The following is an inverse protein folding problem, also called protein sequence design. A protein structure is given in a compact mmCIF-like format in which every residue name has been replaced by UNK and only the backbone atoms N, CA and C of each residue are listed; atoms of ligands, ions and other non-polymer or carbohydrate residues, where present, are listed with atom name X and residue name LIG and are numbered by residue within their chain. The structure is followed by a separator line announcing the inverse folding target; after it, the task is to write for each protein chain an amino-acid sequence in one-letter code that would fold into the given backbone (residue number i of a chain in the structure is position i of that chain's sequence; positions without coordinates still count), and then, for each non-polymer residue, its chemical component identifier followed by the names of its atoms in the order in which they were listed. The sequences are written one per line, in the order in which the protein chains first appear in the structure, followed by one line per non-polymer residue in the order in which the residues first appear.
data_IF_916082582573
#
_entry.id   IF_916082582573
#
_cell.length_a   1.000
_cell.length_b   1.000
_cell.length_c   1.000
_cell.angle_alpha   90.00
_cell.angle_beta   90.00
_cell.angle_gamma   90.00
#
_symmetry.space_group_name_H-M   'P 1'
#
loop_
_entity.id
_entity.type
_entity.pdbx_description
1 polymer ?
#
# COMPACT_ATOMS: atom_id res chain seq x y z
N UNK A 1 -15.56 39.53 -7.30
CA UNK A 1 -15.32 38.78 -5.93
C UNK A 1 -16.06 37.88 -6.06
N UNK A 2 -16.35 37.06 -6.96
CA UNK A 2 -16.94 35.37 -6.94
C UNK A 2 -15.65 34.61 -7.25
N UNK A 3 -14.86 35.25 -8.75
CA UNK A 3 -13.67 34.51 -8.73
C UNK A 3 -12.44 34.11 -7.84
N UNK A 4 -12.71 35.30 -6.76
CA UNK A 4 -11.80 35.12 -5.48
C UNK A 4 -12.09 34.00 -4.08
N UNK A 5 -13.63 34.10 -4.38
CA UNK A 5 -14.58 32.82 -3.48
C UNK A 5 -14.40 31.41 -3.90
N UNK A 6 -14.27 31.38 -5.40
CA UNK A 6 -13.99 30.29 -5.82
C UNK A 6 -12.69 29.43 -5.58
N UNK A 7 -11.48 30.71 -5.58
CA UNK A 7 -10.48 29.81 -5.34
C UNK A 7 -10.40 29.87 -4.19
N UNK A 8 -10.34 30.42 -3.01
CA UNK A 8 -10.68 30.02 -1.63
C UNK A 8 -11.10 28.97 -1.08
N UNK A 9 -12.67 28.70 -1.66
CA UNK A 9 -13.30 27.42 -1.74
C UNK A 9 -12.79 26.21 -1.85
N UNK A 10 -12.15 26.84 -3.33
CA UNK A 10 -11.51 24.88 -3.72
C UNK A 10 -9.79 24.94 -2.92
N UNK A 11 -8.96 25.95 -2.63
CA UNK A 11 -7.92 25.24 -1.40
C UNK A 11 -8.60 24.98 -0.38
N UNK A 12 -9.42 25.65 0.17
CA UNK A 12 -9.94 25.20 1.27
C UNK A 12 -10.55 23.60 1.54
N UNK A 13 -11.56 23.47 0.40
CA UNK A 13 -11.91 22.10 -0.27
C UNK A 13 -10.28 21.17 -0.34
N UNK A 14 -9.28 21.34 -1.08
CA UNK A 14 -7.90 20.63 -0.95
C UNK A 14 -7.53 20.15 0.14
N UNK A 15 -7.47 21.33 0.70
CA UNK A 15 -6.34 20.98 1.89
C UNK A 15 -7.33 20.35 3.06
N UNK A 16 -8.90 20.29 3.28
CA UNK A 16 -9.54 20.03 3.87
C UNK A 16 -9.30 18.50 3.23
N UNK A 17 -9.78 17.99 2.50
CA UNK A 17 -9.44 16.47 1.91
C UNK A 17 -8.43 15.99 2.29
N UNK A 18 -7.10 16.61 1.70
CA UNK A 18 -6.01 16.26 2.48
C UNK A 18 -5.75 15.93 3.80
N UNK A 19 -6.11 16.91 4.77
CA UNK A 19 -5.80 16.53 6.14
C UNK A 19 -6.70 15.06 6.58
N UNK A 20 -8.23 15.39 6.25
CA UNK A 20 -8.74 13.90 6.33
C UNK A 20 -8.30 12.70 6.00
N UNK A 21 -7.71 13.05 4.67
CA UNK A 21 -6.99 11.79 4.31
C UNK A 21 -5.93 11.44 4.72
N UNK A 22 -5.10 12.23 5.40
CA UNK A 22 -3.92 11.89 5.88
C UNK A 22 -4.67 11.38 7.58
N UNK A 23 -5.74 11.82 8.17
CA UNK A 23 -5.60 11.54 9.84
C UNK A 23 -6.55 9.99 9.59
N UNK A 24 -7.40 9.77 8.56
CA UNK A 24 -8.21 8.10 8.54
C UNK A 24 -6.49 7.40 8.07
N UNK A 25 -5.62 7.46 7.42
CA UNK A 25 -4.40 7.15 7.38
C UNK A 25 -4.80 6.52 5.97
N UNK A 26 -3.01 5.57 5.77
CA UNK A 26 -2.56 5.06 4.87
C UNK A 26 -3.48 3.67 4.32
N UNK A 27 -3.98 3.06 4.56
CA UNK A 27 -4.18 1.90 4.33
C UNK A 27 -5.72 1.91 3.81
N UNK A 28 -5.77 3.06 3.05
CA UNK A 28 -7.37 2.95 2.01
C UNK A 28 -6.46 3.35 0.66
N UNK A 29 -5.06 3.16 0.26
CA UNK A 29 -4.36 3.13 -0.58
C UNK A 29 -3.69 1.66 -1.06
N UNK A 30 -3.75 0.62 -0.03
CA UNK A 30 -3.32 -0.81 -0.64
C UNK A 30 -4.33 -1.60 -0.60
N UNK A 31 -5.52 -1.65 0.18
CA UNK A 31 -6.32 -2.47 0.56
C UNK A 31 -7.45 -1.80 1.15
N UNK A 32 -8.41 -1.00 0.03
CA UNK A 32 -9.41 -0.51 -0.09
C UNK A 32 -10.76 -1.95 0.54
N UNK A 33 -11.08 -1.90 1.52
CA UNK A 33 -12.70 -2.61 1.89
C UNK A 33 -13.65 -1.61 0.95
N UNK A 34 -14.78 -2.70 0.78
CA UNK A 34 -16.26 -1.99 0.58
C UNK A 34 -16.63 -0.54 1.13
N UNK A 35 -16.28 -0.78 2.41
CA UNK A 35 -16.89 0.48 2.99
C UNK A 35 -15.98 1.94 2.51
N UNK A 36 -14.09 1.49 2.83
CA UNK A 36 -13.55 2.80 2.73
C UNK A 36 -13.61 3.15 1.17
N UNK A 37 -13.94 2.11 -0.24
CA UNK A 37 -14.56 2.86 -0.84
C UNK A 37 -15.40 3.55 -1.06
N UNK A 38 -16.52 3.48 -0.98
CA UNK A 38 -17.71 4.52 -0.11
C UNK A 38 -17.39 5.26 0.16
N UNK A 39 -16.70 5.72 1.16
CA UNK A 39 -16.41 6.48 1.88
C UNK A 39 -15.60 7.23 1.46
N UNK A 40 -14.53 6.97 0.09
CA UNK A 40 -13.55 7.55 -0.25
C UNK A 40 -14.49 8.38 -1.18
N UNK A 41 -15.58 7.82 -2.14
CA UNK A 41 -16.37 8.50 -3.04
C UNK A 41 -16.89 9.60 -2.58
N UNK A 42 -17.67 9.30 -1.47
CA UNK A 42 -18.32 10.04 -0.68
C UNK A 42 -17.95 11.44 -0.31
N UNK A 43 -16.71 11.47 0.56
CA UNK A 43 -15.39 12.57 0.73
C UNK A 43 -15.26 13.17 -0.57
N UNK A 44 -15.04 12.26 -1.64
CA UNK A 44 -14.60 13.51 -2.37
C UNK A 44 -15.46 14.26 -3.56
N UNK A 45 -16.74 13.49 -3.06
CA UNK A 45 -17.69 14.32 -3.78
C UNK A 45 -17.78 15.37 -2.98
N UNK A 46 -18.44 15.37 -1.69
CA UNK A 46 -18.23 16.19 -0.96
C UNK A 46 -17.78 17.46 -0.79
N UNK A 47 -16.42 17.43 -1.19
CA UNK A 47 -15.41 18.00 -1.40
C UNK A 47 -15.41 18.76 -2.67
N UNK A 48 -15.69 18.50 -3.61
CA UNK A 48 -16.13 18.83 -5.35
C UNK A 48 -17.11 19.98 -4.54
N UNK A 49 -18.30 19.78 -3.84
CA UNK A 49 -19.42 20.94 -3.38
C UNK A 49 -18.68 21.66 -3.02
N UNK A 50 -18.04 22.02 -1.48
CA UNK A 50 -17.26 22.43 -1.13
C UNK A 50 -16.78 23.34 -2.29
N UNK A 51 -15.70 22.92 -3.21
CA UNK A 51 -15.21 23.98 -4.09
C UNK A 51 -16.02 25.32 -4.77
N UNK A 52 -17.10 24.51 -5.25
CA UNK A 52 -18.24 25.36 -5.78
C UNK A 52 -19.16 26.55 -4.98
N UNK A 53 -19.21 25.81 -3.55
CA UNK A 53 -20.40 26.34 -3.09
C UNK A 53 -19.96 27.20 -2.04
N UNK A 54 -20.39 28.72 -2.81
CA UNK A 54 -20.17 30.41 -2.52
C UNK A 54 -20.52 31.03 -1.55
N UNK A 55 -21.99 30.53 -1.30
CA UNK A 55 -23.19 30.99 -0.23
C UNK A 55 -22.60 30.74 1.35
N UNK A 56 -22.93 29.49 0.80
CA UNK A 56 -22.21 28.36 2.82
C UNK A 56 -21.65 27.27 3.02
N UNK A 57 -20.24 28.03 2.18
CA UNK A 57 -18.76 26.50 2.56
C UNK A 57 -19.23 25.58 3.72
N UNK A 58 -19.48 26.09 4.71
CA UNK A 58 -19.61 26.01 6.16
C UNK A 58 -19.97 24.33 5.69
N UNK A 59 -21.54 24.16 5.00
CA UNK A 59 -22.16 22.90 5.42
C UNK A 59 -21.75 22.10 4.10
N UNK A 60 -20.85 22.00 3.57
CA UNK A 60 -19.50 20.67 3.23
C UNK A 60 -18.49 20.34 3.74
N UNK A 61 -18.50 21.41 4.63
CA UNK A 61 -17.12 21.26 5.56
C UNK A 61 -17.32 20.28 6.76
N UNK A 62 -18.54 20.82 7.41
CA UNK A 62 -19.09 19.93 8.56
C UNK A 62 -19.37 18.60 7.87
N UNK A 63 -20.11 18.29 6.86
CA UNK A 63 -20.59 17.09 6.24
C UNK A 63 -19.11 16.38 5.77
N UNK A 64 -18.07 16.98 5.55
CA UNK A 64 -16.69 16.32 5.24
C UNK A 64 -16.08 16.01 6.31
N UNK A 65 -16.10 16.61 7.44
CA UNK A 65 -15.20 16.24 8.54
C UNK A 65 -16.41 15.29 9.33
N UNK A 66 -17.99 15.43 9.65
CA UNK A 66 -18.55 14.06 9.46
C UNK A 66 -18.23 12.64 9.47
N UNK A 67 -18.18 12.74 7.84
CA UNK A 67 -17.56 11.56 7.58
C UNK A 67 -16.65 11.00 7.89
N UNK A 68 -15.59 11.87 7.55
CA UNK A 68 -14.30 11.57 8.12
C UNK A 68 -14.36 11.07 9.22
N UNK A 69 -14.90 11.60 10.44
CA UNK A 69 -15.23 11.10 11.90
C UNK A 69 -15.68 9.61 12.06
N UNK A 70 -16.43 9.52 11.56
CA UNK A 70 -17.50 7.92 10.94
C UNK A 70 -16.57 7.38 10.46
N UNK A 71 -16.21 7.12 9.63
CA UNK A 71 -14.52 6.37 9.17
C UNK A 71 -13.46 6.16 9.64
N UNK A 72 -13.13 7.20 10.43
CA UNK A 72 -12.04 6.66 11.92
C UNK A 72 -12.91 5.76 12.89
N UNK A 73 -14.04 6.55 13.31
CA UNK A 73 -14.84 5.60 14.29
C UNK A 73 -15.12 4.29 14.19
N UNK A 74 -15.42 3.74 12.89
CA UNK A 74 -15.28 2.40 12.32
C UNK A 74 -14.36 1.89 12.38
N UNK A 75 -13.20 2.42 11.61
CA UNK A 75 -11.84 2.07 11.70
C UNK A 75 -11.19 1.66 13.52
N UNK A 76 -11.31 2.05 14.13
CA UNK A 76 -11.10 2.25 15.20
C UNK A 76 -11.76 0.92 16.25
N UNK A 77 -13.39 0.76 15.77
CA UNK A 77 -14.34 0.14 16.24
C UNK A 77 -13.79 -1.16 15.78
N UNK A 78 -13.70 -1.74 14.77
CA UNK A 78 -12.77 -2.64 14.01
C UNK A 78 -11.69 -3.10 14.89
N UNK A 79 -10.77 -2.39 14.84
CA UNK A 79 -9.70 -2.82 15.55
C UNK A 79 -9.77 -3.09 16.91
N UNK A 80 -11.12 -2.44 17.97
CA UNK A 80 -10.57 -2.55 19.29
C UNK A 80 -12.07 -3.79 19.50
N UNK A 81 -13.09 -4.30 18.55
CA UNK A 81 -13.86 -4.72 18.54
C UNK A 81 -13.33 -6.53 17.42
N UNK A 82 -13.33 -7.16 17.74
CA UNK A 82 -12.77 -8.23 16.79
C UNK A 82 -14.29 -8.62 16.42
N UNK A 83 -15.35 -8.75 16.93
CA UNK A 83 -16.90 -8.93 16.52
C UNK A 83 -17.50 -8.14 15.57
N UNK A 84 -17.38 -6.95 15.57
CA UNK A 84 -17.76 -6.17 14.62
C UNK A 84 -16.67 -6.36 12.85
N UNK A 85 -15.28 -6.43 13.08
CA UNK A 85 -14.71 -6.57 12.25
C UNK A 85 -15.32 -7.38 10.53
N UNK A 86 -16.47 -8.38 11.33
CA UNK A 86 -16.72 -9.65 10.32
C UNK A 86 -17.74 -8.35 9.68
N UNK A 87 -18.60 -7.38 10.06
CA UNK A 87 -19.88 -6.58 9.49
C UNK A 87 -19.07 -5.52 8.90
N UNK A 88 -17.48 -4.93 9.64
CA UNK A 88 -16.81 -3.91 8.89
C UNK A 88 -16.28 -4.20 7.59
N UNK A 89 -15.86 -4.97 7.41
CA UNK A 89 -14.68 -5.70 6.34
C UNK A 89 -14.81 -6.54 6.05
N UNK A 90 -15.93 -7.23 6.41
CA UNK A 90 -16.38 -9.01 5.70
C UNK A 90 -15.59 -9.66 6.27
N UNK A 91 -15.77 -10.62 5.36
CA UNK A 91 -14.58 -12.43 6.06
C UNK A 91 -14.30 -13.03 4.76
N UNK A 92 -13.23 -13.54 4.52
CA UNK A 92 -12.62 -14.15 3.45
C UNK A 92 -13.67 -15.64 3.40
N UNK A 93 -13.50 -16.01 2.48
CA UNK A 93 -14.37 -17.49 2.11
C UNK A 93 -13.69 -18.16 1.41
N UNK A 94 -13.62 -19.12 1.76
CA UNK A 94 -13.08 -20.48 1.36
C UNK A 94 -13.48 -20.46 0.11
N UNK A 95 -13.15 -20.91 -1.33
CA UNK A 95 -14.35 -20.83 -2.81
C UNK A 95 -13.62 -22.30 -2.99
N UNK A 96 -12.57 -22.61 -2.90
CA UNK A 96 -11.40 -23.63 -3.19
C UNK A 96 -11.02 -24.29 -2.12
N UNK A 97 -10.66 -26.02 -2.13
CA UNK A 97 -10.09 -26.57 -0.82
C UNK A 97 -10.34 -27.60 -1.14
N UNK A 98 -8.31 -28.29 -1.31
CA UNK A 98 -8.34 -30.03 -1.59
C UNK A 98 -8.48 -30.02 -3.03
N UNK A 99 -8.71 -28.84 -3.63
CA UNK A 99 -8.70 -29.19 -5.33
C UNK A 99 -9.89 -29.66 -5.58
N UNK A 100 -11.49 -29.19 -4.88
CA UNK A 100 -12.58 -28.90 -5.30
C UNK A 100 -13.07 -27.23 -4.88
N UNK A 101 -13.80 -27.18 -5.99
CA UNK A 101 -14.54 -26.44 -5.64
C UNK A 101 -15.93 -26.12 -5.19
N UNK A 102 -16.18 -25.19 -4.05
CA UNK A 102 -17.33 -25.03 -3.13
C UNK A 102 -18.52 -24.37 -4.12
N UNK A 103 -19.20 -24.60 -4.95
CA UNK A 103 -20.61 -23.73 -5.46
C UNK A 103 -20.87 -22.92 -4.53
N UNK A 104 -21.53 -23.08 -3.32
CA UNK A 104 -22.15 -22.81 -2.63
C UNK A 104 -21.65 -21.65 -1.57
N UNK A 105 -20.24 -21.53 -1.25
CA UNK A 105 -19.27 -20.63 -1.45
C UNK A 105 -18.99 -19.68 -2.04
N UNK A 106 -19.07 -19.77 -2.77
CA UNK A 106 -19.14 -18.80 -4.21
C UNK A 106 -20.36 -18.37 -4.34
N UNK A 107 -21.20 -18.74 -4.45
CA UNK A 107 -22.88 -18.19 -4.32
C UNK A 107 -23.07 -17.37 -3.45
N UNK A 108 -22.35 -17.29 -1.87
CA UNK A 108 -22.66 -16.76 -0.47
C UNK A 108 -21.51 -15.49 -0.68
N UNK A 109 -20.73 -15.38 -1.84
CA UNK A 109 -19.31 -14.82 -1.97
C UNK A 109 -20.24 -12.98 -3.05
N UNK A 110 -20.81 -14.31 -3.60
CA UNK A 110 -21.22 -13.55 -5.30
C UNK A 110 -20.08 -13.70 -6.29
N UNK A 111 -19.29 -14.33 -6.59
CA UNK A 111 -18.51 -14.54 -7.25
C UNK A 111 -19.25 -15.88 -8.51
N UNK A 112 -19.02 -15.27 -9.50
CA UNK A 112 -19.12 -16.25 -10.58
C UNK A 112 -17.89 -16.90 -10.82
N UNK A 113 -18.51 -18.21 -11.75
CA UNK A 113 -17.21 -19.06 -12.04
C UNK A 113 -16.50 -18.30 -13.02
N UNK A 114 -16.77 -17.52 -13.97
CA UNK A 114 -15.68 -17.39 -15.12
C UNK A 114 -15.04 -15.78 -14.72
N UNK A 115 -15.30 -15.10 -13.14
CA UNK A 115 -14.54 -14.24 -12.94
C UNK A 115 -13.77 -15.05 -11.59
N UNK A 116 -13.59 -15.99 -10.79
CA UNK A 116 -12.97 -17.25 -10.33
C UNK A 116 -11.86 -17.41 -11.16
N UNK A 117 -11.87 -17.61 -12.41
CA UNK A 117 -11.25 -18.20 -13.37
C UNK A 117 -10.52 -16.83 -14.13
N UNK A 118 -10.92 -15.80 -14.18
CA UNK A 118 -9.94 -14.34 -14.03
C UNK A 118 -9.06 -13.80 -12.92
N UNK A 119 -9.45 -14.05 -11.96
CA UNK A 119 -8.90 -13.75 -10.72
C UNK A 119 -7.40 -15.24 -10.41
N UNK A 120 -7.53 -16.34 -10.64
CA UNK A 120 -6.64 -17.20 -10.79
C UNK A 120 -5.67 -16.73 -11.74
N UNK A 121 -5.85 -16.69 -12.80
CA UNK A 121 -4.96 -16.18 -13.75
C UNK A 121 -4.21 -15.26 -13.46
N UNK A 122 -4.91 -14.24 -13.09
CA UNK A 122 -4.29 -12.85 -12.72
C UNK A 122 -2.80 -13.10 -11.63
N UNK A 123 -3.15 -13.89 -10.86
CA UNK A 123 -2.36 -14.81 -9.48
C UNK A 123 -1.58 -15.67 -10.20
N UNK A 124 -1.23 -15.99 -11.32
CA UNK A 124 -0.11 -16.52 -12.35
C UNK A 124 -1.30 -18.16 -12.57
N UNK A 125 -2.00 -18.25 -12.37
CA UNK A 125 -2.49 -19.69 -12.28
C UNK A 125 -3.31 -20.00 -13.25
N UNK A 126 -2.96 -20.53 -14.34
CA UNK A 126 -4.23 -20.64 -15.40
C UNK A 126 -4.09 -22.30 -15.78
N UNK A 127 -3.70 -22.78 -14.91
CA UNK A 127 -4.24 -24.43 -14.79
C UNK A 127 -5.07 -24.52 -13.06
N UNK A 128 -5.85 -24.54 -13.02
CA UNK A 128 -6.93 -24.92 -11.94
C UNK A 128 -6.51 -26.42 -10.93
N UNK A 129 -5.93 -27.04 -11.77
CA UNK A 129 -5.48 -28.55 -10.99
C UNK A 129 -4.30 -27.91 -10.26
N UNK A 130 -3.56 -27.35 -10.49
CA UNK A 130 -1.97 -26.79 -9.51
C UNK A 130 -2.92 -25.72 -8.03
N UNK A 131 -3.86 -25.30 -7.86
CA UNK A 131 -4.43 -24.78 -6.62
C UNK A 131 -4.87 -25.69 -6.25
N UNK A 132 -4.07 -26.00 -4.82
CA UNK A 132 -4.83 -26.56 -3.35
C UNK A 132 -6.16 -26.17 -2.83
N UNK A 133 -5.74 -24.84 -2.28
CA UNK A 133 -6.68 -23.86 -1.58
C UNK A 133 -7.22 -22.51 -2.63
N UNK A 134 -8.25 -22.16 -2.46
CA UNK A 134 -8.36 -20.74 -3.12
C UNK A 134 -9.42 -19.96 -1.93
N UNK A 135 -8.87 -18.93 -1.55
CA UNK A 135 -9.83 -17.78 -0.53
C UNK A 135 -10.58 -16.89 -1.20
N UNK A 136 -10.78 -16.41 -1.17
CA UNK A 136 -11.86 -14.87 -1.62
C UNK A 136 -11.58 -14.32 -0.69
N UNK A 137 -10.72 -13.00 -0.56
CA UNK A 137 -11.05 -12.39 0.13
C UNK A 137 -11.87 -11.14 0.12
N UNK A 138 -12.17 -10.62 1.39
CA UNK A 138 -12.91 -9.46 1.48
C UNK A 138 -13.10 -8.02 0.91
N UNK A 139 -11.72 -7.90 0.07
CA UNK A 139 -11.71 -6.99 -1.00
C UNK A 139 -12.32 -7.07 -2.29
N UNK A 140 -12.29 -8.03 -3.01
CA UNK A 140 -12.77 -8.82 -3.82
C UNK A 140 -11.21 -9.90 -4.63
N UNK A 141 -9.79 -9.68 -3.77
CA UNK A 141 -9.34 -10.54 -4.58
C UNK A 141 -9.32 -12.12 -4.34
N UNK A 142 -8.18 -13.16 -4.71
CA UNK A 142 -8.18 -14.29 -4.55
C UNK A 142 -6.78 -14.33 -3.84
N UNK A 143 -6.18 -15.39 -2.69
CA UNK A 143 -5.51 -15.80 -2.52
C UNK A 143 -5.10 -17.14 -2.75
N UNK A 144 -4.10 -17.78 -3.04
CA UNK A 144 -3.81 -19.20 -3.64
C UNK A 144 -2.53 -20.00 -3.18
N UNK A 145 -3.10 -20.87 -2.49
CA UNK A 145 -2.25 -21.63 -2.02
C UNK A 145 -1.68 -22.78 -3.25
N UNK A 146 -0.85 -22.73 -3.84
CA UNK A 146 -0.81 -24.24 -4.51
C UNK A 146 -0.25 -25.65 -4.32
N UNK A 147 -0.81 -26.30 -4.88
CA UNK A 147 -0.32 -27.69 -4.30
C UNK A 147 1.55 -27.72 -4.32
N UNK A 148 1.49 -28.94 -3.28
CA UNK A 148 2.98 -28.33 -2.78
C UNK A 148 3.93 -29.00 -3.62
N UNK A 149 4.05 -30.20 -4.79
CA UNK A 149 4.11 -30.35 -6.09
C UNK A 149 4.34 -29.31 -6.97
N UNK A 150 3.17 -27.73 -6.88
CA UNK A 150 3.62 -26.96 -7.87
C UNK A 150 4.27 -25.74 -7.50
N UNK A 151 4.41 -25.63 -5.98
CA UNK A 151 5.36 -24.40 -5.15
C UNK A 151 6.39 -24.27 -5.68
N UNK A 152 7.00 -22.80 -6.09
CA UNK A 152 8.64 -22.87 -6.22
C UNK A 152 8.97 -23.64 -5.21
N UNK A 153 10.37 -23.94 -5.84
CA UNK A 153 11.42 -24.90 -4.85
C UNK A 153 11.89 -23.38 -3.85
N UNK A 154 12.34 -23.90 -2.39
CA UNK A 154 13.13 -22.78 -2.22
C UNK A 154 14.39 -23.44 -1.62
N UNK A 155 15.10 -23.02 -0.92
CA UNK A 155 16.69 -23.00 -0.70
C UNK A 155 16.85 -24.57 0.21
N UNK A 156 15.55 -24.33 0.98
CA UNK A 156 15.26 -25.47 2.12
C UNK A 156 15.01 -26.67 1.27
N UNK A 157 13.99 -26.88 0.47
CA UNK A 157 13.84 -27.92 -0.41
C UNK A 157 14.72 -28.59 -1.17
N UNK A 158 15.72 -27.59 -1.66
CA UNK A 158 17.38 -28.14 -2.01
C UNK A 158 18.52 -28.13 -1.06
N UNK A 159 18.51 -28.23 0.45
CA UNK A 159 19.36 -28.31 1.28
C UNK A 159 20.40 -27.42 0.97
N UNK A 160 19.81 -25.69 0.77
CA UNK A 160 21.19 -24.86 0.92
C UNK A 160 20.73 -23.97 1.83
N UNK A 161 21.63 -23.53 2.05
CA UNK A 161 21.89 -22.42 3.18
C UNK A 161 22.11 -21.37 2.34
N UNK A 162 21.11 -20.61 2.48
CA UNK A 162 21.52 -19.03 1.92
C UNK A 162 21.96 -18.22 2.61
N UNK A 163 22.67 -17.24 2.11
CA UNK A 163 23.27 -15.92 3.26
C UNK A 163 22.04 -15.38 3.69
N UNK A 164 22.11 -14.57 4.42
CA UNK A 164 20.61 -13.48 5.11
C UNK A 164 20.85 -12.86 3.96
N UNK A 165 19.97 -12.31 3.25
CA UNK A 165 19.60 -11.64 2.86
C UNK A 165 19.24 -10.34 3.68
N UNK A 166 19.40 -9.00 3.53
CA UNK A 166 19.67 -7.49 4.04
C UNK A 166 19.08 -6.60 2.98
N UNK A 167 18.46 -5.43 3.88
CA UNK A 167 17.85 -4.12 3.23
C UNK A 167 19.57 -3.45 3.11
N UNK A 168 19.78 -2.63 1.85
CA UNK A 168 20.61 -1.90 2.12
C UNK A 168 20.16 -0.53 2.45
N UNK A 169 20.82 0.53 3.25
CA UNK A 169 20.71 1.65 3.58
C UNK A 169 21.25 3.09 2.73
N UNK A 170 20.03 3.48 2.10
CA UNK A 170 20.46 4.71 1.49
C UNK A 170 21.11 5.89 2.63
N UNK A 171 21.98 6.38 1.35
CA UNK A 171 22.67 7.21 2.10
C UNK A 171 23.29 8.31 1.04
N UNK A 172 22.97 8.58 0.47
CA UNK A 172 22.71 9.59 -0.93
C UNK A 172 21.76 9.39 -1.37
N UNK A 173 21.00 10.55 -1.75
CA UNK A 173 19.74 10.40 -2.80
C UNK A 173 19.52 11.77 -3.10
N UNK A 174 19.24 11.77 -4.89
CA UNK A 174 19.18 12.80 -5.26
C UNK A 174 20.75 13.84 -5.09
N UNK A 175 21.61 13.18 -4.75
CA UNK A 175 23.20 14.08 -5.11
C UNK A 175 23.34 14.83 -3.58
N UNK A 176 22.39 14.59 -2.77
CA UNK A 176 22.34 14.94 -1.22
C UNK A 176 22.64 13.81 0.04
N UNK A 177 23.58 13.60 0.92
CA UNK A 177 23.90 12.85 2.05
C UNK A 177 22.84 12.98 3.13
N UNK A 178 22.53 11.49 3.63
CA UNK A 178 21.49 11.40 4.32
C UNK A 178 22.17 11.29 5.77
N UNK A 179 22.70 12.13 6.29
CA UNK A 179 23.90 12.04 7.12
C UNK A 179 23.07 11.74 8.47
N UNK A 180 21.88 11.27 8.61
CA UNK A 180 21.05 10.32 9.76
C UNK A 180 21.03 8.73 9.34
N UNK A 181 21.24 8.66 8.17
CA UNK A 181 21.49 7.28 7.84
C UNK A 181 22.86 6.84 7.77
N UNK A 182 23.78 7.78 7.56
CA UNK A 182 25.48 7.49 8.13
C UNK A 182 25.53 7.25 9.59
N UNK A 183 25.26 8.19 10.30
CA UNK A 183 25.59 7.90 11.39
C UNK A 183 24.50 6.56 11.93
N UNK A 184 23.56 6.40 11.73
CA UNK A 184 23.01 5.00 11.94
C UNK A 184 23.82 3.89 11.62
N UNK A 185 24.37 4.01 10.76
CA UNK A 185 25.65 3.17 10.39
C UNK A 185 27.04 2.79 10.84
N UNK A 186 26.76 3.93 12.01
CA UNK A 186 28.41 4.07 12.58
C UNK A 186 29.33 4.56 10.99
N UNK A 187 28.76 5.64 10.65
CA UNK A 187 29.47 6.14 9.42
C UNK A 187 29.53 7.22 9.56
N UNK A 188 31.29 8.15 8.81
CA UNK A 188 31.06 9.35 8.79
C UNK A 188 31.49 10.11 7.61
N UNK A 189 31.20 11.00 7.22
CA UNK A 189 31.78 11.88 5.86
C UNK A 189 32.67 11.72 5.09
N UNK A 190 33.64 11.06 6.13
CA UNK A 190 35.10 10.70 5.72
C UNK A 190 35.66 9.67 5.49
N UNK A 191 34.68 9.07 5.41
CA UNK A 191 34.65 7.43 5.18
C UNK A 191 33.64 7.50 3.69
N UNK A 192 32.47 8.38 3.48
CA UNK A 192 31.55 8.16 2.73
C UNK A 192 32.91 9.24 1.15
N UNK A 193 33.84 10.28 1.82
CA UNK A 193 34.24 10.95 0.26
C UNK A 193 35.67 9.92 0.19
N UNK A 194 35.95 9.18 1.39
CA UNK A 194 37.21 8.12 0.78
C UNK A 194 36.50 7.22 -0.27
N UNK A 195 35.35 6.55 0.09
CA UNK A 195 34.36 5.50 -0.57
C UNK A 195 33.79 6.11 -2.47
N UNK A 196 33.56 7.63 -2.01
CA UNK A 196 33.42 8.37 -3.48
C UNK A 196 34.52 8.75 -4.24
N UNK A 197 36.20 8.53 -3.54
CA UNK A 197 37.09 8.85 -4.40
C UNK A 197 37.43 7.65 -5.05
N UNK A 198 37.38 6.61 -4.23
CA UNK A 198 37.47 5.47 -4.14
C UNK A 198 36.78 5.09 -6.13
N UNK A 199 35.70 5.06 -6.15
CA UNK A 199 34.66 4.57 -7.08
C UNK A 199 35.10 5.98 -8.61
N UNK A 200 36.55 6.63 -8.12
CA UNK A 200 36.53 7.97 -9.02
C UNK A 200 35.40 9.25 -8.98
N UNK A 201 34.20 9.53 -7.95
CA UNK A 201 33.43 10.49 -7.98
C UNK A 201 34.17 11.34 -7.29
N UNK A 202 34.18 12.32 -7.94
CA UNK A 202 34.49 13.88 -6.64
C UNK A 202 33.30 14.23 -5.54
N UNK A 203 32.36 14.11 -5.95
CA UNK A 203 31.71 14.28 -4.74
C UNK A 203 30.22 13.49 -5.03
N UNK A 204 29.22 13.87 -3.85
CA UNK A 204 28.09 13.29 -3.21
C UNK A 204 26.91 13.76 -4.64
N UNK A 205 26.94 14.93 -4.88
CA UNK A 205 26.33 15.13 -6.52
C UNK A 205 26.07 14.85 -7.44
N UNK A 206 27.46 13.91 -8.10
CA UNK A 206 27.37 12.99 -9.04
C UNK A 206 26.53 12.05 -8.76
N UNK A 207 25.92 11.59 -7.86
CA UNK A 207 25.48 10.55 -7.59
C UNK A 207 24.09 10.38 -7.70
N UNK A 208 23.24 10.00 -8.18
CA UNK A 208 21.85 9.77 -8.05
C UNK A 208 21.28 9.43 -6.79
N UNK A 209 21.97 7.79 -6.60
CA UNK A 209 21.85 6.90 -5.33
C UNK A 209 22.94 6.47 -4.99
N UNK A 210 23.19 6.78 -3.75
CA UNK A 210 24.43 5.63 -2.72
C UNK A 210 23.39 4.97 -1.56
N UNK A 211 23.60 3.34 -1.90
CA UNK A 211 23.11 2.65 -1.31
C UNK A 211 24.40 1.72 -0.37
N UNK A 212 24.33 1.65 1.06
CA UNK A 212 24.87 1.02 1.64
C UNK A 212 24.48 -0.81 2.83
N UNK A 213 25.53 -1.34 2.12
CA UNK A 213 24.86 -2.65 2.93
C UNK A 213 25.39 -2.77 4.78
N UNK A 214 25.07 -3.78 5.28
CA UNK A 214 25.62 -4.21 6.68
C UNK A 214 26.89 -4.70 6.72
N UNK A 215 28.19 -4.72 5.77
CA UNK A 215 29.66 -4.98 5.32
C UNK A 215 30.00 -3.55 5.05
N UNK A 216 29.32 -2.15 5.08
CA UNK A 216 30.01 -1.19 4.60
C UNK A 216 30.06 -1.10 2.95
N UNK A 217 29.63 -2.06 2.23
CA UNK A 217 29.87 -1.88 0.91
C UNK A 217 29.17 -1.17 -0.10
N UNK A 218 29.40 0.09 -0.28
CA UNK A 218 29.24 1.18 -1.04
C UNK A 218 28.72 0.81 -2.21
N UNK A 219 27.32 0.73 -2.83
CA UNK A 219 26.94 1.00 -4.31
C UNK A 219 26.50 2.14 -4.92
N UNK A 220 27.27 2.88 -5.60
CA UNK A 220 26.52 4.22 -6.15
C UNK A 220 25.96 4.17 -7.47
N UNK A 221 24.75 4.93 -7.90
CA UNK A 221 24.31 4.67 -9.01
C UNK A 221 24.45 6.86 -9.41
N UNK A 222 25.19 6.44 -10.68
CA UNK A 222 25.35 8.20 -11.00
C UNK A 222 24.20 9.28 -10.95
N UNK A 223 24.41 9.99 -11.21
CA UNK A 223 23.08 11.14 -12.20
C UNK A 223 24.27 11.15 -13.61
N UNK A 224 23.04 10.96 -14.36
CA UNK A 224 23.71 10.82 -15.93
C UNK A 224 23.61 12.15 -16.33
#
# INVERSE_FOLDING_TARGET
MEFIKVILTSILSVVSLFVIAKIIGHKQMAQLDFFDYITGITIGSIAAELATELEAPWKPLVAMIIYGLVALGLTILAHKFPKTRKYVNGTPTIVMDNGKLYRENMKKAKLELSEFMVLCRQEGYFNINDIETAVYEYNGRITILPKSEKRPLTPEDMNITPEKAEICTEIIMDGRILHENLKRLGLDLTWLDKQLKKQKYDNAKEIYLGICDKNNNLTLFPSN
#
